data_IF_733066550362
#
_entry.id   IF_733066550362
#
_cell.length_a   1.000
_cell.length_b   1.000
_cell.length_c   1.000
_cell.angle_alpha   90.00
_cell.angle_beta   90.00
_cell.angle_gamma   90.00
#
_symmetry.space_group_name_H-M   'P 1'
#
loop_
_entity.id
_entity.type
_entity.pdbx_description
1 polymer ?
#
# COMPACT_ATOMS: atom_id res chain seq x y z
N UNK A 1 -12.23 -8.62 11.34
CA UNK A 1 -12.55 -7.28 11.44
C UNK A 1 -12.47 -6.34 12.49
N UNK A 2 -12.30 -7.22 13.68
CA UNK A 2 -12.27 -6.15 14.98
C UNK A 2 -10.56 -5.90 14.79
N UNK A 3 -10.02 -6.57 14.62
CA UNK A 3 -7.84 -5.89 14.99
C UNK A 3 -7.78 -5.21 14.53
N UNK A 4 -8.27 -4.39 13.14
CA UNK A 4 -8.10 -3.69 12.13
C UNK A 4 -8.84 -2.12 12.69
N UNK A 5 -9.89 -2.28 13.66
CA UNK A 5 -10.15 -1.37 14.23
C UNK A 5 -9.55 -0.61 15.57
N UNK A 6 -9.17 -1.41 16.22
CA UNK A 6 -7.84 -1.41 17.22
C UNK A 6 -6.63 -1.30 17.28
N UNK A 7 -6.16 -1.36 15.50
CA UNK A 7 -4.84 -1.02 15.72
C UNK A 7 -4.58 -0.21 14.16
N UNK A 8 -5.81 0.75 13.77
CA UNK A 8 -5.67 1.79 13.19
C UNK A 8 -5.00 3.24 13.82
N UNK A 9 -3.70 2.66 14.90
CA UNK A 9 -2.98 4.12 15.13
C UNK A 9 -1.76 4.36 14.68
N UNK A 10 -1.19 5.06 14.67
CA UNK A 10 0.67 5.65 13.98
C UNK A 10 1.11 4.88 15.35
N UNK A 11 1.11 4.45 16.67
CA UNK A 11 2.32 3.39 17.29
C UNK A 11 2.05 2.62 17.15
N UNK A 12 1.11 1.72 16.79
CA UNK A 12 0.63 0.49 16.43
C UNK A 12 1.53 0.13 15.34
N UNK A 13 1.07 1.03 14.20
CA UNK A 13 1.65 0.81 12.83
C UNK A 13 3.02 0.69 12.80
N UNK A 14 3.63 1.61 13.12
CA UNK A 14 5.11 1.76 13.52
C UNK A 14 5.81 1.00 14.41
N UNK A 15 5.57 0.41 15.31
CA UNK A 15 5.50 -0.99 15.85
C UNK A 15 5.77 -2.34 15.06
N UNK A 16 4.81 -2.08 14.13
CA UNK A 16 4.43 -3.45 13.03
C UNK A 16 5.15 -3.09 12.07
N UNK A 17 5.93 -1.84 11.75
CA UNK A 17 6.10 -1.55 10.31
C UNK A 17 6.96 -2.18 9.55
N UNK A 18 7.89 -2.95 9.96
CA UNK A 18 8.83 -4.07 9.31
C UNK A 18 7.87 -5.29 8.71
N UNK A 19 7.00 -5.76 10.01
CA UNK A 19 5.79 -6.94 9.51
C UNK A 19 5.19 -6.45 8.27
N UNK A 20 4.35 -5.24 8.06
CA UNK A 20 3.78 -4.79 7.03
C UNK A 20 5.12 -4.40 5.97
N UNK A 21 6.01 -4.20 6.14
CA UNK A 21 7.53 -4.34 4.90
C UNK A 21 7.62 -5.25 4.33
N UNK A 22 7.73 -6.43 4.95
CA UNK A 22 8.23 -7.56 4.81
C UNK A 22 6.98 -8.76 4.41
N UNK A 23 5.87 -8.71 4.94
CA UNK A 23 4.77 -9.26 4.21
C UNK A 23 3.74 -9.08 3.23
N UNK A 24 3.93 -7.45 3.06
CA UNK A 24 2.79 -6.38 2.49
C UNK A 24 3.77 -6.28 1.16
N UNK A 25 4.51 -5.07 1.58
CA UNK A 25 4.67 -4.40 0.78
C UNK A 25 5.79 -4.56 0.01
N UNK A 26 6.62 -5.60 0.18
CA UNK A 26 7.87 -6.02 -0.97
C UNK A 26 7.05 -7.03 -1.14
N UNK A 27 6.72 -8.02 -1.11
CA UNK A 27 5.53 -9.08 -1.97
C UNK A 27 4.77 -8.31 -3.13
N UNK A 28 3.87 -7.49 -2.63
CA UNK A 28 3.47 -6.33 -3.33
C UNK A 28 3.91 -5.80 -5.00
N UNK A 29 5.16 -5.07 -4.26
CA UNK A 29 5.90 -4.62 -5.44
C UNK A 29 6.42 -5.60 -6.49
N UNK A 30 7.48 -6.57 -5.46
CA UNK A 30 7.75 -7.77 -6.67
C UNK A 30 6.33 -8.42 -7.28
N UNK A 31 5.38 -8.07 -7.28
CA UNK A 31 3.95 -8.83 -8.11
C UNK A 31 3.88 -7.53 -9.23
N UNK A 32 3.96 -6.42 -8.78
CA UNK A 32 4.06 -5.46 -9.65
C UNK A 32 4.84 -5.22 -10.44
N UNK A 33 6.18 -5.56 -10.77
CA UNK A 33 7.53 -5.67 -11.04
C UNK A 33 7.35 -7.33 -12.15
N UNK A 34 6.67 -8.09 -11.71
CA UNK A 34 6.44 -9.01 -12.06
C UNK A 34 5.54 -9.30 -13.34
N UNK A 35 4.83 -8.60 -12.84
CA UNK A 35 2.95 -8.34 -13.96
C UNK A 35 3.43 -7.63 -14.83
N UNK A 36 4.45 -6.24 -14.89
CA UNK A 36 4.92 -5.26 -15.66
C UNK A 36 4.83 -5.65 -17.58
N UNK A 37 5.71 -6.32 -16.82
CA UNK A 37 5.73 -7.10 -18.92
C UNK A 37 4.46 -8.17 -19.27
N UNK A 38 3.77 -8.56 -18.49
CA UNK A 38 2.39 -8.99 -18.93
C UNK A 38 1.23 -8.12 -19.00
N UNK A 39 1.23 -7.25 -18.25
CA UNK A 39 0.37 -6.22 -18.34
C UNK A 39 0.53 -5.36 -19.71
N UNK A 40 1.71 -4.78 -20.43
CA UNK A 40 2.35 -4.15 -21.80
C UNK A 40 1.30 -5.24 -23.04
N UNK A 41 1.13 -6.35 -22.90
CA UNK A 41 0.72 -7.63 -23.22
C UNK A 41 -1.35 -7.24 -23.63
N UNK A 42 -1.49 -6.52 -22.68
CA UNK A 42 -2.96 -6.16 -22.15
C UNK A 42 -3.15 -5.32 -22.70
N UNK A 43 -2.19 -3.75 -22.64
CA UNK A 43 -2.92 -2.92 -23.04
C UNK A 43 -1.72 -1.92 -22.96
N UNK A 44 -1.14 -1.33 -23.84
CA UNK A 44 -0.09 -0.37 -23.68
C UNK A 44 -0.38 1.01 -22.81
N UNK A 45 -1.61 1.06 -22.28
CA UNK A 45 -1.68 2.48 -21.56
C UNK A 45 -2.16 2.23 -19.79
N UNK A 46 -1.41 1.12 -19.85
CA UNK A 46 -1.41 0.75 -18.61
C UNK A 46 -0.15 0.40 -18.28
N UNK A 47 0.54 0.87 -16.95
CA UNK A 47 1.80 0.68 -16.39
C UNK A 47 1.71 0.59 -15.07
N UNK A 48 2.60 -0.78 -14.80
CA UNK A 48 2.49 -1.14 -13.31
C UNK A 48 4.05 -0.78 -12.85
N UNK A 49 3.60 0.21 -11.97
CA UNK A 49 5.01 0.27 -11.19
C UNK A 49 5.43 0.85 -9.80
N UNK A 50 6.03 1.08 -9.26
CA UNK A 50 5.91 0.89 -7.80
C UNK A 50 4.68 1.89 -7.17
N UNK A 51 4.57 3.08 -7.80
CA UNK A 51 3.56 4.00 -8.19
C UNK A 51 2.56 3.60 -8.14
N UNK A 52 1.90 2.56 -8.56
CA UNK A 52 0.62 1.69 -8.27
C UNK A 52 0.46 1.14 -7.09
N UNK A 53 0.88 0.92 -6.46
CA UNK A 53 1.26 0.48 -4.90
C UNK A 53 1.02 1.67 -4.01
N UNK A 54 -0.50 1.68 -3.41
CA UNK A 54 -1.14 2.48 -2.70
C UNK A 54 -0.30 3.03 -1.60
N UNK A 55 -0.33 4.43 -0.51
CA UNK A 55 0.84 4.70 0.39
C UNK A 55 -0.52 4.14 1.91
N UNK A 56 0.08 3.64 2.34
CA UNK A 56 -0.79 3.46 4.04
C UNK A 56 -0.67 4.79 4.40
N UNK A 57 -0.07 5.64 4.59
CA UNK A 57 -0.36 6.98 4.92
C UNK A 57 -1.63 7.95 4.04
N UNK A 58 -2.31 8.04 4.79
CA UNK A 58 -3.16 9.41 4.21
C UNK A 58 -2.98 10.57 4.48
N UNK A 59 -3.16 11.18 3.00
CA UNK A 59 -3.44 12.86 3.10
C UNK A 59 -3.79 13.12 3.77
N UNK A 60 -4.15 13.75 4.85
CA UNK A 60 -5.26 14.86 5.84
C UNK A 60 -5.06 16.15 5.54
N UNK A 61 -4.36 16.73 4.75
CA UNK A 61 -3.97 18.13 4.65
C UNK A 61 -5.39 18.55 4.00
N UNK A 62 -6.18 18.11 3.43
CA UNK A 62 -7.49 18.60 2.74
C UNK A 62 -8.70 17.75 3.65
N UNK A 63 -8.77 16.87 4.10
CA UNK A 63 -9.56 16.13 4.84
C UNK A 63 -10.28 17.14 5.88
N UNK A 64 -11.79 17.01 5.64
CA UNK A 64 -12.37 17.39 6.98
C UNK A 64 -12.55 16.43 8.16
N UNK A 65 -12.00 15.30 8.20
CA UNK A 65 -11.95 14.19 9.52
C UNK A 65 -10.46 13.75 9.13
N UNK A 66 -9.98 14.11 9.97
CA UNK A 66 -8.45 14.09 10.75
C UNK A 66 -8.38 12.77 11.42
N UNK A 67 -9.08 11.90 11.75
CA UNK A 67 -9.01 10.61 12.36
C UNK A 67 -7.71 9.89 12.02
N UNK A 68 -7.39 9.33 12.68
CA UNK A 68 -6.00 8.13 12.13
C UNK A 68 -6.24 7.33 11.17
#
# INVERSE_FOLDING_TARGET
MAELAEHNNREWFSANKTRYEDLVKDPALRFIEAFAAELKNISPHFMATPRSLFRIYRDARFSRDKSP
#
